data_IF_466580206182
#
_entry.id   IF_466580206182
#
_cell.length_a   1.000
_cell.length_b   1.000
_cell.length_c   1.000
_cell.angle_alpha   90.00
_cell.angle_beta   90.00
_cell.angle_gamma   90.00
#
_symmetry.space_group_name_H-M   'P 1'
#
loop_
_entity.id
_entity.type
_entity.pdbx_description
1 polymer ?
#
# COMPACT_ATOMS: atom_id res chain seq x y z
N UNK A 1 1.85 -20.36 27.36
CA UNK A 1 3.23 -20.19 27.04
C UNK A 1 3.89 -19.97 26.27
N UNK A 2 3.01 -19.48 25.40
CA UNK A 2 3.35 -19.47 23.74
C UNK A 2 3.31 -17.57 22.97
N UNK A 3 3.26 -17.07 23.90
CA UNK A 3 2.79 -15.45 23.21
C UNK A 3 3.79 -14.33 23.35
N UNK A 4 5.37 -15.03 23.91
CA UNK A 4 6.63 -14.06 23.85
C UNK A 4 7.35 -14.21 22.85
N UNK A 5 7.39 -15.28 21.93
CA UNK A 5 8.91 -15.48 21.15
C UNK A 5 8.24 -15.23 19.77
N UNK A 6 6.93 -14.78 19.53
CA UNK A 6 5.93 -14.40 18.26
C UNK A 6 6.65 -12.86 17.70
N UNK A 7 7.02 -11.79 19.45
CA UNK A 7 6.92 -10.59 18.96
C UNK A 7 8.59 -10.56 18.50
N UNK A 8 9.22 -11.43 19.44
CA UNK A 8 10.83 -11.33 18.93
C UNK A 8 11.64 -11.82 17.49
N UNK A 9 10.51 -12.34 16.93
CA UNK A 9 10.68 -13.12 15.17
C UNK A 9 9.98 -11.58 14.40
N UNK A 10 9.35 -11.17 15.03
CA UNK A 10 8.80 -9.83 14.21
C UNK A 10 9.66 -8.46 13.85
N UNK A 11 9.93 -8.45 15.14
CA UNK A 11 11.43 -7.36 14.58
C UNK A 11 12.84 -7.36 14.21
N UNK A 12 12.71 -9.25 14.16
CA UNK A 12 14.12 -9.50 12.97
C UNK A 12 13.74 -9.23 11.95
N UNK A 13 12.38 -9.79 11.55
CA UNK A 13 12.08 -9.85 9.94
C UNK A 13 12.05 -8.33 9.47
N UNK A 14 11.20 -7.51 10.36
CA UNK A 14 11.58 -6.58 9.81
C UNK A 14 12.41 -5.07 9.86
N UNK A 15 13.49 -5.71 10.56
CA UNK A 15 14.90 -5.35 10.51
C UNK A 15 15.79 -5.85 9.11
N UNK A 16 15.60 -6.99 8.90
CA UNK A 16 16.25 -7.62 8.09
C UNK A 16 15.85 -7.11 6.55
N UNK A 17 14.18 -6.61 6.31
CA UNK A 17 13.72 -6.27 5.44
C UNK A 17 13.93 -4.96 5.23
N UNK A 18 14.42 -4.08 6.32
CA UNK A 18 14.63 -2.97 6.44
C UNK A 18 15.98 -2.30 5.46
N UNK A 19 16.96 -3.75 6.13
CA UNK A 19 18.24 -3.99 5.35
C UNK A 19 18.53 -3.71 3.85
N UNK A 20 17.52 -4.98 3.43
CA UNK A 20 17.16 -5.11 2.13
C UNK A 20 16.74 -4.04 0.89
N UNK A 21 16.64 -3.13 2.05
CA UNK A 21 15.59 -1.94 0.73
C UNK A 21 16.88 -1.02 0.85
N UNK A 22 18.05 -0.57 1.56
CA UNK A 22 19.19 0.06 0.99
C UNK A 22 19.64 -0.10 0.50
N UNK A 23 20.29 -0.96 -0.19
CA UNK A 23 21.09 -1.92 -0.88
C UNK A 23 20.73 -1.30 -2.24
N UNK A 24 19.61 -1.45 -2.82
CA UNK A 24 19.28 -1.16 -4.06
C UNK A 24 19.17 0.04 -5.10
N UNK A 25 19.66 1.35 -4.07
CA UNK A 25 20.01 2.81 -4.51
C UNK A 25 21.24 3.42 -5.31
N UNK A 26 22.36 2.51 -5.64
CA UNK A 26 23.15 3.40 -6.36
C UNK A 26 23.39 2.85 -7.97
N UNK A 27 22.39 3.15 -8.82
CA UNK A 27 23.12 3.77 -9.90
C UNK A 27 22.11 4.33 -10.86
N UNK A 28 22.98 5.70 -11.33
CA UNK A 28 22.03 6.71 -12.11
C UNK A 28 21.40 7.79 -11.92
N UNK A 29 21.82 8.92 -11.83
CA UNK A 29 22.13 10.31 -11.91
C UNK A 29 20.35 10.97 -12.51
N UNK A 30 19.86 12.08 -11.80
CA UNK A 30 20.31 13.32 -11.93
C UNK A 30 19.24 14.12 -10.97
N UNK A 31 19.31 14.86 -10.39
CA UNK A 31 19.19 15.90 -9.93
C UNK A 31 17.34 16.38 -9.74
N UNK A 32 16.75 16.47 -8.57
CA UNK A 32 16.78 17.15 -7.01
C UNK A 32 16.05 17.18 -6.14
N UNK A 33 16.45 16.52 -5.23
CA UNK A 33 15.95 17.49 -3.96
C UNK A 33 16.11 17.05 -2.77
N UNK A 34 17.93 16.99 -2.32
CA UNK A 34 17.89 17.32 -0.52
C UNK A 34 17.10 18.35 0.20
N UNK A 35 16.65 18.87 0.88
CA UNK A 35 16.40 18.30 2.08
C UNK A 35 15.23 18.49 3.29
N UNK A 36 14.51 17.99 3.61
CA UNK A 36 13.50 18.55 4.73
C UNK A 36 13.14 17.41 5.48
N UNK A 37 14.32 17.79 6.91
CA UNK A 37 14.16 16.87 8.78
C UNK A 37 12.87 17.43 8.89
N UNK A 38 11.64 16.66 8.52
CA UNK A 38 10.68 16.78 9.43
C UNK A 38 10.38 15.53 9.06
N UNK A 39 9.85 14.61 10.02
CA UNK A 39 9.89 13.63 10.66
C UNK A 39 7.69 13.28 9.98
N UNK A 40 8.20 13.33 8.64
CA UNK A 40 6.69 13.16 7.88
C UNK A 40 7.43 12.30 6.72
N UNK A 41 7.35 10.65 6.92
CA UNK A 41 7.82 9.41 5.85
C UNK A 41 6.57 9.97 4.51
N UNK A 42 6.97 10.68 3.68
CA UNK A 42 6.02 10.68 2.78
C UNK A 42 5.98 9.68 1.67
N UNK A 43 5.29 8.92 1.78
CA UNK A 43 5.29 7.82 0.85
C UNK A 43 5.18 8.09 -0.17
N UNK A 44 6.03 7.96 -1.01
CA UNK A 44 6.08 8.39 -2.13
C UNK A 44 5.49 7.07 -3.39
N UNK A 45 4.79 7.09 -4.13
CA UNK A 45 4.39 6.15 -5.51
C UNK A 45 5.54 5.55 -6.31
N UNK A 46 5.52 4.48 -6.44
CA UNK A 46 6.71 3.55 -6.82
C UNK A 46 6.05 3.73 -8.04
N UNK A 47 7.05 3.86 -8.78
CA UNK A 47 6.86 4.45 -10.70
C UNK A 47 6.98 3.32 -11.50
N UNK A 48 7.25 2.52 -10.30
CA UNK A 48 7.36 0.86 -11.56
C UNK A 48 6.44 0.01 -11.52
N UNK A 49 5.61 0.74 -10.48
CA UNK A 49 4.12 -0.45 -10.19
C UNK A 49 2.93 0.80 -11.27
N UNK A 50 3.27 0.82 -12.28
CA UNK A 50 2.25 1.61 -12.79
C UNK A 50 1.62 0.72 -13.80
N UNK A 51 0.21 1.12 -14.37
CA UNK A 51 -0.40 -0.13 -15.69
C UNK A 51 -0.61 0.74 -16.53
N UNK A 52 -0.33 0.31 -17.79
CA UNK A 52 -0.95 0.95 -19.04
C UNK A 52 -2.45 1.42 -19.23
N UNK A 53 -3.07 2.40 -19.63
CA UNK A 53 -4.15 2.76 -19.64
C UNK A 53 -4.59 2.85 -18.11
N UNK A 54 -4.18 3.20 -17.21
CA UNK A 54 -4.61 3.46 -15.54
C UNK A 54 -4.24 4.48 -15.12
N UNK A 55 -4.56 5.21 -14.03
CA UNK A 55 -4.16 6.67 -12.90
C UNK A 55 -3.85 5.75 -12.14
N UNK A 56 -2.24 5.79 -11.96
CA UNK A 56 -1.68 5.76 -10.38
C UNK A 56 -2.08 6.73 -9.36
N UNK A 57 -2.69 6.51 -8.48
CA UNK A 57 -3.23 7.08 -7.28
C UNK A 57 -2.69 6.95 -5.99
N UNK A 58 -2.11 7.79 -5.02
CA UNK A 58 -1.59 7.60 -3.77
C UNK A 58 -2.58 7.90 -2.70
N UNK A 59 -3.72 7.24 -1.64
CA UNK A 59 -4.60 7.20 -0.96
C UNK A 59 -4.02 6.96 0.01
N UNK A 60 -4.66 8.06 0.94
CA UNK A 60 -4.26 7.50 2.65
C UNK A 60 -5.35 7.68 3.24
N UNK A 61 -5.63 6.49 4.19
CA UNK A 61 -6.97 6.08 5.32
C UNK A 61 -6.60 6.17 6.10
N UNK A 62 -7.09 7.02 6.85
CA UNK A 62 -6.80 7.00 8.74
C UNK A 62 -7.87 5.70 9.22
N UNK A 63 -6.76 4.78 9.85
CA UNK A 63 -7.85 3.57 10.64
C UNK A 63 -8.11 4.36 12.22
N UNK A 64 -9.52 3.47 11.95
CA UNK A 64 -10.22 4.09 13.37
C UNK A 64 -10.02 2.60 14.18
N UNK A 65 -9.11 2.20 15.78
CA UNK A 65 -9.07 1.14 15.94
C UNK A 65 -10.41 0.44 16.44
N UNK A 66 -10.63 -0.54 16.23
CA UNK A 66 -11.83 -1.07 16.48
C UNK A 66 -12.68 -0.87 15.31
N UNK A 67 -12.88 -0.12 14.24
CA UNK A 67 -13.12 -0.14 13.32
C UNK A 67 -12.58 -0.81 11.86
N UNK A 68 -13.56 -1.72 11.34
CA UNK A 68 -12.85 -2.22 9.67
C UNK A 68 -12.45 -1.00 8.57
N UNK A 69 -11.88 -1.31 7.86
CA UNK A 69 -11.86 -0.33 6.72
C UNK A 69 -12.81 -0.04 6.11
N UNK A 70 -13.70 -1.07 6.00
CA UNK A 70 -15.01 -1.06 5.03
C UNK A 70 -14.84 -1.84 3.31
N UNK A 71 -13.47 -2.55 3.10
CA UNK A 71 -13.29 -2.59 1.62
C UNK A 71 -12.99 -3.89 1.87
N UNK A 72 -13.32 -5.00 0.79
CA UNK A 72 -12.79 -5.94 0.33
C UNK A 72 -12.25 -6.55 -0.89
N UNK A 73 -11.09 -7.37 -0.31
CA UNK A 73 -10.23 -7.08 -1.81
C UNK A 73 -10.07 -8.63 -1.86
N UNK A 74 -9.73 -8.86 -3.47
CA UNK A 74 -9.95 -9.93 -3.91
C UNK A 74 -8.78 -10.08 -5.08
N UNK A 75 -8.28 -11.55 -5.26
CA UNK A 75 -7.51 -11.68 -5.99
C UNK A 75 -8.07 -12.09 -7.57
N UNK A 76 -7.20 -11.78 -8.65
CA UNK A 76 -8.14 -11.78 -9.99
C UNK A 76 -6.66 -12.00 -10.90
N UNK A 77 -6.78 -12.25 -12.16
CA UNK A 77 -5.55 -12.55 -12.67
C UNK A 77 -4.47 -11.96 -12.85
N UNK A 78 -4.98 -10.07 -13.07
CA UNK A 78 -3.81 -8.88 -12.89
C UNK A 78 -3.02 -8.22 -11.41
N UNK A 79 -3.89 -9.85 -10.42
CA UNK A 79 -3.52 -8.95 -8.79
C UNK A 79 -4.27 -8.84 -8.33
N UNK A 80 -4.25 -7.90 -7.18
CA UNK A 80 -5.36 -7.34 -5.96
C UNK A 80 -6.12 -6.25 -6.54
N UNK A 81 -7.26 -6.79 -6.39
CA UNK A 81 -8.55 -5.58 -6.60
C UNK A 81 -9.49 -5.38 -5.74
N UNK A 82 -9.93 -4.09 -5.03
CA UNK A 82 -11.36 -3.43 -5.06
C UNK A 82 -12.37 -4.24 -5.18
N UNK A 83 -13.02 -5.02 -4.51
CA UNK A 83 -14.00 -5.74 -5.07
C UNK A 83 -15.28 -5.37 -4.26
N UNK A 84 -15.58 -4.96 -3.01
CA UNK A 84 -16.36 -4.32 -2.28
C UNK A 84 -16.12 -3.69 -1.58
N UNK A 85 -16.88 -2.03 -1.36
CA UNK A 85 -16.80 -0.79 -0.46
C UNK A 85 -17.84 -0.85 -0.08
N UNK A 86 -17.69 -0.41 1.67
CA UNK A 86 -18.76 -0.35 2.04
C UNK A 86 -19.15 1.10 2.52
N UNK A 87 -20.59 1.38 2.11
CA UNK A 87 -20.99 2.87 2.30
C UNK A 87 -20.45 3.60 3.83
N UNK A 88 -19.92 4.86 3.49
CA UNK A 88 -19.67 5.40 4.85
C UNK A 88 -18.34 4.91 5.89
N UNK A 89 -17.89 4.06 5.10
CA UNK A 89 -16.67 4.11 5.62
C UNK A 89 -15.56 4.73 5.23
N UNK A 90 -14.31 4.54 5.78
CA UNK A 90 -12.99 5.78 5.13
C UNK A 90 -12.55 4.84 4.15
N UNK A 91 -12.65 3.75 3.72
CA UNK A 91 -12.31 3.21 2.53
C UNK A 91 -13.17 3.46 1.25
N UNK A 92 -14.54 3.55 1.10
CA UNK A 92 -15.73 3.88 0.56
C UNK A 92 -15.62 4.99 0.38
N UNK A 93 -15.34 6.51 1.42
CA UNK A 93 -15.49 7.56 0.48
C UNK A 93 -13.87 8.16 -0.11
N UNK A 94 -13.04 6.95 -0.49
CA UNK A 94 -12.07 7.24 -1.05
C UNK A 94 -11.33 6.62 -2.32
N UNK A 95 -11.84 5.03 -2.40
CA UNK A 95 -11.54 4.42 -3.23
C UNK A 95 -12.70 4.19 -3.93
N UNK A 96 -12.41 3.01 -4.84
CA UNK A 96 -13.60 2.51 -5.78
C UNK A 96 -13.46 1.12 -6.47
N UNK A 97 -14.18 0.21 -6.34
CA UNK A 97 -14.74 -1.04 -6.72
C UNK A 97 -14.04 -0.84 -7.96
N UNK A 98 -13.35 -1.68 -8.26
CA UNK A 98 -12.68 -1.50 -9.93
C UNK A 98 -10.97 -1.08 -9.18
N UNK A 99 -10.83 -0.54 -8.32
CA UNK A 99 -9.22 -0.01 -8.14
C UNK A 99 -8.45 -1.37 -7.32
N UNK A 100 -7.11 -1.02 -8.78
CA UNK A 100 -5.93 -2.39 -8.32
C UNK A 100 -5.16 -1.78 -7.11
N UNK A 101 -5.05 -2.73 -6.06
CA UNK A 101 -4.48 -2.13 -5.07
C UNK A 101 -2.64 -2.67 -5.69
N UNK A 102 -1.60 -1.89 -5.66
CA UNK A 102 -0.34 -2.04 -5.95
C UNK A 102 0.76 -2.13 -4.61
N UNK A 103 0.48 -1.33 -4.33
CA UNK A 103 1.50 -1.33 -2.79
C UNK A 103 0.73 -0.58 -1.48
N UNK A 104 0.73 -1.40 -0.45
CA UNK A 104 0.59 -0.53 1.09
C UNK A 104 1.49 -0.32 1.98
N UNK A 105 1.40 1.37 1.87
CA UNK A 105 2.75 1.83 3.01
C UNK A 105 4.03 1.94 2.10
N UNK A 106 3.99 1.85 1.41
CA UNK A 106 5.01 1.76 0.05
C UNK A 106 5.80 0.25 -0.47
N UNK A 107 4.96 -0.38 0.28
CA UNK A 107 5.35 -2.05 -0.21
C UNK A 107 4.66 -2.99 -0.99
N UNK A 108 5.49 -3.07 -2.37
CA UNK A 108 4.59 -3.51 -2.96
C UNK A 108 3.89 -5.09 -3.00
N UNK A 109 2.48 -5.44 -3.34
CA UNK A 109 1.93 -6.21 -3.05
C UNK A 109 1.65 -7.10 -4.28
N UNK A 110 1.63 -8.40 -3.96
CA UNK A 110 1.76 -9.49 -5.71
C UNK A 110 0.48 -10.46 -5.09
N UNK A 111 0.10 -10.41 -3.61
CA UNK A 111 -0.70 -11.85 -3.17
C UNK A 111 -1.82 -10.92 -2.40
N UNK A 112 -3.10 -11.77 -1.84
CA UNK A 112 -3.62 -11.34 -1.43
C UNK A 112 -3.11 -10.67 0.26
N UNK A 113 -2.74 -12.60 0.41
CA UNK A 113 -1.69 -12.76 1.91
C UNK A 113 -1.34 -11.25 2.66
N UNK A 114 -0.42 -11.08 1.44
CA UNK A 114 0.65 -9.69 1.84
C UNK A 114 -0.23 -8.25 2.23
N UNK A 115 -0.99 -8.48 1.29
CA UNK A 115 -1.65 -7.15 1.48
C UNK A 115 -2.45 -7.44 2.76
N UNK A 116 -3.15 -8.43 3.19
CA UNK A 116 -3.75 -8.20 4.37
C UNK A 116 -3.04 -8.37 5.54
N UNK A 117 -2.00 -8.52 5.66
CA UNK A 117 -0.25 -8.46 6.25
C UNK A 117 0.11 -7.34 6.49
N UNK A 118 0.25 -6.56 5.81
CA UNK A 118 0.87 -5.24 5.31
C UNK A 118 -0.03 -3.98 5.92
N UNK A 119 -1.95 -4.18 5.55
CA UNK A 119 -3.02 -3.91 6.27
C UNK A 119 -2.96 -3.68 7.30
N UNK A 120 -2.72 -5.05 7.67
CA UNK A 120 -2.81 -5.01 9.54
C UNK A 120 -1.97 -4.80 10.33
N UNK A 121 -0.59 -4.92 9.64
CA UNK A 121 0.80 -4.11 9.96
C UNK A 121 0.96 -2.41 10.27
N UNK A 122 -0.06 -1.81 9.12
CA UNK A 122 -0.10 -0.21 9.39
C UNK A 122 -1.00 -0.16 10.49
N UNK A 123 -0.15 1.17 11.61
CA UNK A 123 -0.33 1.73 12.28
C UNK A 123 -1.92 2.79 12.54
N UNK A 124 -2.05 3.86 12.51
CA UNK A 124 -2.88 4.73 12.14
C UNK A 124 -3.55 5.31 10.89
N UNK A 125 -2.57 5.38 10.39
CA UNK A 125 -2.10 5.84 9.23
C UNK A 125 -2.02 4.73 8.28
N UNK A 126 -2.96 4.46 6.98
CA UNK A 126 -2.86 3.27 6.05
C UNK A 126 -2.70 3.97 4.40
N UNK A 127 -1.17 4.11 4.06
CA UNK A 127 -1.17 4.62 2.26
C UNK A 127 -1.25 3.35 1.40
N UNK A 128 -1.88 3.60 0.20
CA UNK A 128 -2.54 2.36 -0.48
C UNK A 128 -1.59 3.43 -1.82
N UNK A 129 -1.17 2.80 -2.59
CA UNK A 129 -0.69 3.02 -4.20
C UNK A 129 -1.95 2.14 -4.64
N UNK A 130 -2.93 2.77 -5.66
CA UNK A 130 -3.91 2.15 -6.28
C UNK A 130 -3.37 2.44 -8.20
N UNK A 131 -4.02 1.74 -9.20
CA UNK A 131 -3.86 2.15 -10.28
C UNK A 131 -5.81 2.12 -10.54
N UNK A 132 -6.22 3.21 -10.56
CA UNK A 132 -7.46 3.31 -11.03
C UNK A 132 -7.67 2.89 -12.81
N UNK A 133 -8.13 1.86 -13.50
CA UNK A 133 -7.90 1.74 -14.41
C UNK A 133 -9.09 2.69 -15.32
N UNK A 134 -8.92 3.80 -16.21
CA UNK A 134 -9.49 4.52 -16.81
C UNK A 134 -10.38 3.90 -18.14
N UNK A 135 -11.35 4.01 -17.14
CA UNK A 135 -12.65 3.53 -18.27
C UNK A 135 -12.88 4.48 -19.23
N UNK A 136 -12.77 4.39 -20.62
CA UNK A 136 -13.02 4.66 -21.76
C UNK A 136 -14.52 4.00 -21.75
N UNK A 137 -15.06 5.38 -21.16
CA UNK A 137 -16.78 5.31 -21.24
C UNK A 137 -16.67 5.54 -22.99
N UNK A 138 -16.83 4.54 -23.72
CA UNK A 138 -16.97 4.12 -25.24
C UNK A 138 -18.43 5.11 -25.15
N UNK A 139 -18.49 6.27 -26.09
CA UNK A 139 -19.86 7.08 -26.01
C UNK A 139 -20.98 6.50 -26.30
#
# INVERSE_FOLDING_TARGET
>A
FFFSLFNHLKLYLSDQFFLSLQKSSIADEESSSLISLGQNKEIELIKDLNEENSDSLLIVLKKIPDQQLGMGIGKRTRGILVTSLQPGSVAGEKLRVGDRLMAVNGVAITDQLSAVALVKASGKKLWLQISRPRIYQNP
#
